data_IF_841009154953
#
_entry.id   IF_841009154953
#
_cell.length_a   1.000
_cell.length_b   1.000
_cell.length_c   1.000
_cell.angle_alpha   90.00
_cell.angle_beta   90.00
_cell.angle_gamma   90.00
#
_symmetry.space_group_name_H-M   'P 1'
#
loop_
_entity.id
_entity.type
_entity.pdbx_description
1 polymer ?
#
# COMPACT_ATOMS: atom_id res chain seq x y z
N UNK A 1 31.77 4.87 29.01
CA UNK A 1 30.49 4.97 28.83
C UNK A 1 29.66 6.05 30.26
N UNK A 2 28.80 6.84 30.16
CA UNK A 2 28.70 7.15 31.56
C UNK A 2 27.39 6.02 31.82
N UNK A 3 27.73 5.23 32.94
CA UNK A 3 26.67 3.95 33.55
C UNK A 3 25.24 4.30 33.53
N UNK A 4 24.61 5.66 34.27
CA UNK A 4 23.67 5.78 33.74
C UNK A 4 23.24 5.93 32.85
N UNK A 5 23.68 6.17 31.92
CA UNK A 5 22.89 6.35 30.49
C UNK A 5 22.57 5.31 29.87
N UNK A 6 23.52 4.06 30.17
CA UNK A 6 23.62 2.92 29.76
C UNK A 6 21.75 2.18 30.46
N UNK A 7 21.85 2.59 31.64
CA UNK A 7 20.49 1.90 32.15
C UNK A 7 19.55 2.56 31.97
N UNK A 8 19.65 4.50 31.73
CA UNK A 8 18.32 4.78 31.22
C UNK A 8 18.04 4.38 29.64
N UNK A 9 18.60 4.30 29.09
CA UNK A 9 18.59 3.50 27.30
C UNK A 9 18.23 1.67 27.44
N UNK A 10 19.06 1.15 28.36
CA UNK A 10 18.38 0.07 28.81
C UNK A 10 16.64 -0.15 29.30
N UNK A 11 16.56 0.44 30.08
CA UNK A 11 15.04 0.77 30.30
C UNK A 11 14.37 0.99 29.60
N UNK A 12 14.27 2.40 28.92
CA UNK A 12 13.58 2.47 27.64
C UNK A 12 13.27 1.47 26.79
N UNK A 13 13.98 0.55 25.77
CA UNK A 13 14.33 -0.32 25.43
C UNK A 13 13.33 -1.52 26.08
N UNK A 14 13.59 -1.85 26.97
CA UNK A 14 13.00 -2.75 27.62
C UNK A 14 11.35 -2.54 27.94
N UNK A 15 10.88 -1.45 28.14
CA UNK A 15 9.34 -0.76 28.33
C UNK A 15 9.34 -1.05 26.87
N UNK A 16 9.63 -0.19 25.41
CA UNK A 16 8.93 -0.78 24.38
C UNK A 16 9.27 -1.79 23.40
N UNK A 17 9.78 -2.72 24.18
CA UNK A 17 10.08 -4.28 23.45
C UNK A 17 8.73 -4.63 24.34
N UNK A 18 8.19 -4.83 25.62
CA UNK A 18 7.19 -5.34 26.33
C UNK A 18 5.80 -5.03 25.79
N UNK A 19 5.70 -3.37 25.97
CA UNK A 19 4.89 -2.62 25.31
C UNK A 19 4.51 -3.09 23.88
N UNK A 20 5.90 -3.94 22.82
CA UNK A 20 5.05 -4.24 21.48
C UNK A 20 4.76 -5.93 21.32
N UNK A 21 5.42 -6.53 22.40
CA UNK A 21 4.86 -7.85 23.04
C UNK A 21 3.58 -8.05 23.93
N UNK A 22 2.91 -6.66 23.95
CA UNK A 22 1.77 -7.03 25.20
C UNK A 22 2.10 -7.43 26.71
N UNK A 23 3.06 -7.37 26.89
CA UNK A 23 3.77 -7.48 28.38
C UNK A 23 3.78 -9.01 28.72
N UNK A 24 4.12 -10.19 27.55
CA UNK A 24 3.98 -11.20 27.65
C UNK A 24 5.36 -11.87 28.01
N UNK A 25 6.41 -10.80 27.63
CA UNK A 25 7.65 -10.81 27.52
C UNK A 25 7.75 -10.52 29.32
N UNK A 26 8.31 -11.35 30.23
CA UNK A 26 8.97 -11.41 31.26
C UNK A 26 10.18 -10.31 31.49
N UNK A 27 10.32 -9.48 32.57
CA UNK A 27 10.88 -8.18 32.77
C UNK A 27 12.61 -8.74 32.99
N UNK A 28 12.68 -9.87 33.44
CA UNK A 28 14.12 -10.33 33.72
C UNK A 28 14.72 -10.96 32.28
N UNK A 29 14.27 -11.51 31.52
CA UNK A 29 14.08 -11.95 29.74
C UNK A 29 14.17 -10.95 29.09
N UNK A 30 13.53 -9.78 29.42
CA UNK A 30 13.79 -8.81 28.35
C UNK A 30 15.06 -8.34 28.72
N UNK A 31 15.44 -7.59 29.41
CA UNK A 31 16.21 -6.49 29.74
C UNK A 31 17.76 -7.84 29.68
N UNK A 32 17.62 -9.49 29.76
CA UNK A 32 18.75 -10.09 29.56
C UNK A 32 18.89 -9.93 27.77
N UNK A 33 17.68 -10.15 27.21
CA UNK A 33 17.88 -10.37 25.54
C UNK A 33 18.57 -8.74 24.92
N UNK A 34 17.78 -7.47 25.81
CA UNK A 34 17.80 -6.18 25.44
C UNK A 34 19.32 -5.29 25.90
N UNK A 35 20.14 -6.44 26.89
CA UNK A 35 21.39 -6.04 27.11
C UNK A 35 22.20 -7.32 26.16
N UNK A 36 21.57 -8.31 25.81
CA UNK A 36 22.52 -9.56 24.78
C UNK A 36 22.82 -8.48 23.61
N UNK A 37 22.03 -8.07 22.59
CA UNK A 37 21.93 -7.36 21.51
C UNK A 37 22.00 -6.59 21.58
N UNK A 38 22.70 -5.60 22.23
CA UNK A 38 22.83 -4.12 22.55
C UNK A 38 21.41 -3.38 22.17
N UNK A 39 20.76 -3.48 22.46
CA UNK A 39 19.41 -2.99 22.42
C UNK A 39 18.80 -3.08 21.00
N UNK A 40 18.96 -3.70 20.16
CA UNK A 40 18.77 -4.09 18.90
C UNK A 40 17.21 -4.81 18.58
N UNK A 41 16.24 -3.87 18.55
CA UNK A 41 15.19 -4.58 18.56
C UNK A 41 14.56 -5.49 17.69
N UNK A 42 15.27 -5.32 16.75
CA UNK A 42 14.88 -6.35 15.61
C UNK A 42 15.51 -7.49 15.52
N UNK A 43 17.02 -7.77 16.52
CA UNK A 43 17.28 -9.46 16.59
C UNK A 43 16.47 -9.77 17.92
N UNK A 44 16.25 -8.75 18.44
CA UNK A 44 15.45 -9.57 19.86
C UNK A 44 14.29 -9.95 19.17
N UNK A 45 13.15 -9.21 18.18
CA UNK A 45 12.22 -9.83 18.09
C UNK A 45 12.07 -10.97 16.69
N UNK A 46 13.21 -11.27 16.07
CA UNK A 46 13.61 -12.41 15.17
C UNK A 46 13.79 -13.28 15.94
N UNK A 47 14.67 -13.24 17.48
CA UNK A 47 14.93 -14.25 18.39
C UNK A 47 13.60 -14.75 19.18
N UNK A 48 12.53 -13.78 19.56
CA UNK A 48 11.86 -14.19 20.19
C UNK A 48 10.55 -15.51 18.89
N UNK A 49 10.29 -14.89 17.73
CA UNK A 49 10.01 -15.17 16.90
C UNK A 49 10.15 -16.48 16.70
N UNK A 50 11.59 -16.76 16.41
CA UNK A 50 12.20 -18.12 16.01
C UNK A 50 12.27 -19.18 17.02
N UNK A 51 12.98 -18.54 18.05
CA UNK A 51 13.61 -19.52 18.70
C UNK A 51 12.58 -19.89 20.14
N UNK A 52 11.13 -19.44 19.75
CA UNK A 52 9.66 -20.04 20.69
C UNK A 52 9.98 -21.70 20.86
N UNK A 53 10.44 -22.58 19.62
CA UNK A 53 10.48 -23.65 19.66
C UNK A 53 11.55 -24.30 19.51
N UNK A 54 12.84 -23.50 19.95
CA UNK A 54 14.33 -24.39 20.25
C UNK A 54 14.77 -24.04 21.45
N UNK A 55 15.36 -25.04 21.91
CA UNK A 55 16.32 -25.30 22.85
C UNK A 55 17.41 -24.58 23.08
N UNK A 56 17.52 -23.27 22.52
CA UNK A 56 18.91 -23.15 22.38
C UNK A 56 18.46 -21.31 23.19
N UNK A 57 18.57 -21.96 24.53
CA UNK A 57 18.73 -21.52 25.63
C UNK A 57 19.96 -20.26 26.21
N UNK A 58 20.19 -19.13 26.35
CA UNK A 58 21.41 -18.70 26.84
C UNK A 58 21.49 -19.88 27.38
N UNK A 59 22.91 -19.73 27.07
CA UNK A 59 23.79 -20.96 27.90
C UNK A 59 24.13 -20.59 29.15
N UNK A 60 24.73 -21.49 30.39
CA UNK A 60 24.29 -20.95 31.81
C UNK A 60 24.91 -19.55 32.11
N UNK A 61 26.33 -20.24 31.42
CA UNK A 61 27.37 -18.94 31.62
C UNK A 61 26.92 -17.53 31.44
N UNK A 62 26.67 -17.44 30.54
CA UNK A 62 26.09 -16.56 29.33
C UNK A 62 25.07 -15.39 30.35
N UNK A 63 24.02 -16.61 30.71
CA UNK A 63 23.24 -16.07 32.03
C UNK A 63 23.54 -15.45 33.51
N UNK A 64 24.68 -16.15 33.52
CA UNK A 64 25.29 -15.76 34.91
C UNK A 64 25.48 -14.50 34.54
N UNK A 65 26.63 -14.89 33.64
CA UNK A 65 27.87 -13.25 33.52
C UNK A 65 26.17 -12.16 33.59
N UNK A 66 25.46 -12.12 32.02
CA UNK A 66 24.58 -11.13 32.36
C UNK A 66 23.68 -10.76 33.58
N UNK A 67 23.17 -12.07 34.69
CA UNK A 67 22.80 -11.44 35.96
C UNK A 67 23.75 -10.87 36.70
N UNK A 68 25.14 -11.29 36.58
CA UNK A 68 26.19 -10.49 37.30
C UNK A 68 26.18 -9.12 37.18
N UNK A 69 25.66 -9.03 36.08
CA UNK A 69 26.06 -7.15 35.63
C UNK A 69 25.19 -6.03 36.65
N UNK A 70 26.08 -5.13 36.72
CA UNK A 70 25.11 -4.11 37.70
C UNK A 70 24.42 -3.55 37.04
N UNK A 71 24.83 -2.96 36.09
CA UNK A 71 23.24 -1.98 34.76
C UNK A 71 22.00 -3.60 34.93
N UNK A 72 22.01 -4.55 34.79
CA UNK A 72 21.18 -5.42 34.70
C UNK A 72 20.39 -5.42 35.61
N UNK A 73 20.81 -5.67 37.03
CA UNK A 73 20.64 -5.52 38.23
C UNK A 73 19.51 -4.38 38.59
N UNK A 74 19.97 -3.38 37.69
CA UNK A 74 19.70 -1.92 38.55
C UNK A 74 18.45 -1.54 38.06
N UNK A 75 18.55 -2.07 36.62
CA UNK A 75 17.17 -2.08 35.70
C UNK A 75 16.08 -2.87 36.08
N UNK A 76 16.43 -4.16 36.23
CA UNK A 76 15.38 -5.10 36.79
C UNK A 76 14.36 -4.87 38.02
N UNK A 77 15.66 -4.23 38.91
CA UNK A 77 15.09 -3.70 40.43
C UNK A 77 13.90 -2.38 40.10
N UNK A 78 14.75 -1.37 39.11
CA UNK A 78 13.62 -0.41 38.68
C UNK A 78 12.68 -0.71 38.48
N UNK A 79 12.78 -1.54 37.51
CA UNK A 79 11.08 -2.15 36.78
C UNK A 79 10.25 -2.83 37.43
N UNK A 80 11.07 -3.59 38.30
CA UNK A 80 9.94 -4.59 39.14
C UNK A 80 9.21 -3.71 40.87
N UNK A 81 9.93 -2.76 41.02
CA UNK A 81 9.73 -1.70 41.77
C UNK A 81 8.37 -0.97 41.22
N UNK A 82 8.32 0.03 39.93
CA UNK A 82 7.45 0.42 39.34
C UNK A 82 6.50 -0.58 39.02
N UNK A 83 6.38 -1.85 38.56
CA UNK A 83 4.81 -2.63 38.47
C UNK A 83 4.46 -2.63 39.81
N UNK A 84 5.41 -2.90 40.97
CA UNK A 84 4.41 -3.17 42.44
C UNK A 84 3.87 -1.89 43.11
N UNK A 85 4.47 -0.52 42.42
CA UNK A 85 3.56 0.84 42.70
C UNK A 85 2.56 0.90 41.70
N UNK A 86 2.44 0.32 40.51
CA UNK A 86 1.54 0.29 39.50
C UNK A 86 0.66 -0.22 40.02
N UNK A 87 0.28 -1.62 40.75
CA UNK A 87 -0.72 -2.37 40.98
C UNK A 87 -1.16 -1.99 42.37
N UNK A 88 -0.31 -0.75 43.04
CA UNK A 88 -1.06 0.08 44.17
C UNK A 88 -2.17 1.02 44.18
N UNK A 89 -1.83 1.10 42.62
CA UNK A 89 -2.79 2.40 41.75
C UNK A 89 -4.32 2.30 41.73
N UNK A 90 -5.30 2.91 42.67
CA UNK A 90 -7.18 2.16 42.50
C UNK A 90 -7.20 3.10 40.76
N UNK A 91 -7.66 2.07 39.84
CA UNK A 91 -8.05 2.86 38.30
C UNK A 91 -8.86 4.21 38.81
N UNK A 92 -8.63 5.21 38.21
CA UNK A 92 -9.08 6.59 37.54
C UNK A 92 -10.44 5.99 36.65
N UNK A 93 -11.63 6.08 37.23
CA UNK A 93 -13.13 6.24 35.76
C UNK A 93 -12.57 6.78 34.38
N UNK A 94 -13.10 6.06 33.29
CA UNK A 94 -13.95 6.97 32.34
C UNK A 94 -14.54 5.08 32.07
N UNK A 95 -15.54 5.55 31.50
CA UNK A 95 -16.33 4.15 30.98
C UNK A 95 -16.45 3.77 29.59
N UNK A 96 -17.21 2.39 29.26
CA UNK A 96 -17.20 1.25 28.56
C UNK A 96 -17.57 0.47 27.87
N UNK A 97 -16.35 0.33 26.56
CA UNK A 97 -16.73 -0.73 25.61
C UNK A 97 -16.17 -2.45 25.25
N UNK A 98 -16.48 -2.81 25.50
CA UNK A 98 -16.39 -4.72 24.70
C UNK A 98 -15.11 -5.67 26.23
N UNK A 99 -15.78 -6.69 25.97
CA UNK A 99 -15.79 -7.63 27.59
C UNK A 99 -14.56 -8.38 27.89
N UNK A 100 -14.49 -8.17 29.31
CA UNK A 100 -13.81 -9.15 30.32
C UNK A 100 -13.69 -10.08 29.85
N UNK A 101 -12.55 -10.82 29.83
CA UNK A 101 -12.16 -12.58 30.17
C UNK A 101 -12.02 -12.18 31.16
N UNK A 102 -12.17 -13.12 32.48
CA UNK A 102 -11.79 -12.51 33.92
C UNK A 102 -11.10 -13.49 34.11
N UNK A 103 -10.12 -12.83 35.43
CA UNK A 103 -9.73 -13.53 36.06
C UNK A 103 -8.55 -14.43 36.12
N UNK A 104 -7.08 -14.49 36.01
CA UNK A 104 -5.90 -15.21 36.85
C UNK A 104 -6.07 -15.87 38.31
N UNK A 105 -6.18 -17.25 38.15
CA UNK A 105 -5.77 -17.97 39.48
C UNK A 105 -4.29 -17.77 39.62
N UNK A 106 -4.08 -17.74 41.05
CA UNK A 106 -2.61 -17.42 41.47
C UNK A 106 -1.99 -18.91 41.88
N UNK A 107 -0.72 -19.13 41.91
CA UNK A 107 0.11 -19.99 42.63
C UNK A 107 0.54 -21.41 41.48
N UNK A 108 2.01 -21.62 41.42
CA UNK A 108 3.14 -22.50 41.85
C UNK A 108 4.28 -22.53 41.62
N UNK A 109 5.39 -22.66 42.17
CA UNK A 109 6.65 -22.47 42.05
C UNK A 109 6.92 -23.39 40.89
N UNK A 110 8.11 -23.32 40.10
CA UNK A 110 9.24 -23.89 40.15
C UNK A 110 8.57 -24.77 38.40
N UNK A 111 9.35 -25.15 37.37
CA UNK A 111 9.74 -25.08 35.98
C UNK A 111 7.95 -24.90 34.94
N UNK A 112 8.12 -23.53 34.38
CA UNK A 112 7.76 -23.15 33.67
C UNK A 112 7.81 -21.72 32.81
N UNK A 113 9.13 -21.56 32.29
CA UNK A 113 10.03 -20.33 31.62
C UNK A 113 10.05 -20.34 30.09
N UNK A 114 9.18 -21.36 29.90
CA UNK A 114 9.83 -20.98 28.29
C UNK A 114 7.91 -21.49 27.80
N UNK A 115 6.93 -21.74 28.67
CA UNK A 115 5.33 -21.92 28.24
C UNK A 115 4.48 -20.52 27.56
N UNK A 116 4.92 -19.20 28.31
CA UNK A 116 5.05 -18.21 27.49
C UNK A 116 5.26 -17.74 25.97
N UNK A 117 6.36 -18.50 26.28
CA UNK A 117 7.22 -18.15 24.74
C UNK A 117 6.69 -18.98 23.41
N UNK A 118 6.29 -20.68 24.17
CA UNK A 118 5.72 -20.89 23.50
C UNK A 118 4.33 -20.29 22.57
N UNK A 119 3.33 -20.55 23.77
CA UNK A 119 2.20 -19.63 23.26
C UNK A 119 2.13 -18.07 22.96
N UNK A 120 3.34 -17.56 23.23
CA UNK A 120 3.56 -16.16 21.96
C UNK A 120 3.98 -16.54 20.81
N UNK A 121 4.47 -17.82 20.69
CA UNK A 121 4.91 -18.26 19.32
C UNK A 121 4.05 -18.59 18.51
N UNK A 122 2.63 -19.22 19.14
CA UNK A 122 1.56 -20.17 18.68
C UNK A 122 0.47 -18.65 18.51
N UNK A 123 0.52 -17.94 19.08
CA UNK A 123 -0.11 -16.66 19.36
C UNK A 123 0.58 -15.87 17.95
N UNK A 124 1.05 -16.12 17.68
CA UNK A 124 2.14 -15.28 16.45
C UNK A 124 2.21 -15.68 14.91
N UNK A 125 1.99 -17.45 14.87
CA UNK A 125 1.63 -18.35 14.09
C UNK A 125 -0.08 -18.29 13.53
N UNK A 126 -0.64 -16.36 13.34
CA UNK A 126 -1.59 -16.10 13.07
C UNK A 126 -2.66 -17.15 11.62
N UNK A 127 -1.38 -16.62 10.82
CA UNK A 127 -1.47 -17.03 9.28
C UNK A 127 -0.16 -18.87 9.13
N UNK A 128 -1.41 -19.78 8.64
CA UNK A 128 -0.09 -20.81 8.08
C UNK A 128 0.58 -20.13 6.61
N UNK A 129 1.53 -21.11 6.15
CA UNK A 129 2.24 -20.34 5.58
C UNK A 129 2.09 -21.18 4.49
N UNK A 130 0.95 -20.72 3.54
CA UNK A 130 0.22 -21.73 2.37
C UNK A 130 1.38 -21.87 1.04
N UNK A 131 1.35 -22.52 0.45
CA UNK A 131 1.99 -22.68 -0.90
C UNK A 131 1.57 -21.58 -1.24
N UNK A 132 0.16 -21.52 -1.71
CA UNK A 132 -0.07 -19.69 -2.62
C UNK A 132 0.96 -18.61 -1.59
N UNK A 133 0.91 -18.38 -0.62
CA UNK A 133 0.90 -17.28 -0.02
C UNK A 133 3.09 -17.32 0.06
N UNK A 134 3.43 -18.68 -0.24
CA UNK A 134 4.93 -18.38 -0.19
C UNK A 134 5.19 -18.20 -2.03
N UNK A 135 4.56 -18.91 -2.79
CA UNK A 135 4.59 -18.60 -4.14
C UNK A 135 4.17 -17.10 -4.63
N UNK A 136 3.35 -16.25 -4.01
CA UNK A 136 2.64 -14.89 -3.93
C UNK A 136 4.30 -13.97 -3.52
N UNK A 137 4.68 -14.57 -2.22
CA UNK A 137 6.20 -14.19 -1.64
C UNK A 137 7.04 -14.43 -2.63
N UNK A 138 7.59 -15.31 -3.15
CA UNK A 138 8.61 -15.63 -4.04
C UNK A 138 8.65 -14.64 -5.26
N UNK A 139 7.24 -14.72 -5.79
CA UNK A 139 6.96 -13.63 -6.93
C UNK A 139 7.15 -12.64 -6.89
N UNK A 140 7.10 -12.13 -5.82
CA UNK A 140 7.07 -10.65 -5.02
C UNK A 140 8.39 -10.07 -5.22
N UNK A 141 9.23 -11.14 -5.00
CA UNK A 141 10.74 -10.99 -4.43
C UNK A 141 11.14 -11.01 -6.01
N UNK A 142 10.76 -11.71 -7.21
CA UNK A 142 11.25 -11.44 -8.81
C UNK A 142 11.07 -10.43 -9.26
N UNK A 143 9.63 -9.53 -8.70
CA UNK A 143 9.12 -8.39 -9.52
C UNK A 143 8.26 -9.02 -10.45
N UNK A 144 7.66 -10.36 -10.43
CA UNK A 144 7.01 -10.83 -10.96
C UNK A 144 5.44 -10.79 -10.98
N UNK A 145 4.83 -9.44 -10.03
CA UNK A 145 3.56 -9.56 -9.75
C UNK A 145 3.03 -9.41 -10.84
N UNK A 146 1.66 -10.19 -11.58
CA UNK A 146 0.58 -9.46 -12.49
C UNK A 146 0.14 -8.33 -12.21
N UNK A 147 0.61 -7.26 -13.31
CA UNK A 147 0.31 -5.93 -13.17
C UNK A 147 -0.61 -5.59 -14.80
N UNK A 148 -1.86 -4.65 -14.23
CA UNK A 148 -2.28 -4.69 -15.62
C UNK A 148 -2.59 -2.95 -15.39
N UNK A 149 -2.60 -2.36 -17.04
CA UNK A 149 -2.56 -0.61 -17.18
C UNK A 149 -4.33 -0.42 -16.94
N UNK A 150 -4.60 0.31 -16.00
CA UNK A 150 -6.24 1.22 -15.99
C UNK A 150 -5.95 2.56 -16.25
N UNK A 151 -6.93 3.10 -16.49
CA UNK A 151 -7.27 4.66 -16.30
C UNK A 151 -8.21 4.55 -14.98
N UNK A 152 -8.21 5.94 -14.48
CA UNK A 152 -8.32 6.13 -13.19
C UNK A 152 -9.20 8.18 -13.49
N UNK A 153 -9.66 8.51 -12.97
CA UNK A 153 -10.13 9.67 -12.76
C UNK A 153 -10.83 10.16 -11.72
N UNK A 154 -10.24 11.48 -11.43
CA UNK A 154 -10.69 12.56 -9.81
C UNK A 154 -11.91 13.11 -10.81
N UNK A 155 -12.85 13.19 -10.27
CA UNK A 155 -14.33 14.07 -10.65
C UNK A 155 -13.89 15.42 -10.02
N UNK A 156 -13.07 15.46 -8.36
CA UNK A 156 -12.98 16.59 -7.62
C UNK A 156 -11.86 17.51 -8.43
N UNK A 157 -10.74 16.88 -8.82
CA UNK A 157 -9.55 17.73 -9.74
C UNK A 157 -9.91 17.81 -11.30
N UNK A 158 -10.75 16.89 -11.77
CA UNK A 158 -10.61 17.39 -13.03
C UNK A 158 -9.92 16.40 -14.08
N UNK A 159 -9.03 15.74 -13.36
CA UNK A 159 -7.46 14.98 -14.06
C UNK A 159 -7.99 13.53 -14.45
N UNK A 160 -7.88 12.90 -15.12
CA UNK A 160 -7.65 11.62 -15.75
C UNK A 160 -6.27 11.23 -15.94
N UNK A 161 -5.82 9.94 -15.18
CA UNK A 161 -4.30 9.29 -16.09
C UNK A 161 -4.14 7.63 -16.05
N UNK A 162 -3.20 7.10 -16.64
CA UNK A 162 -3.23 5.76 -16.36
C UNK A 162 -2.42 5.68 -16.27
N UNK A 163 -2.25 4.08 -14.81
CA UNK A 163 -1.62 3.44 -14.34
C UNK A 163 -1.60 1.75 -14.22
N UNK A 164 -0.05 1.50 -14.01
CA UNK A 164 0.30 -0.50 -14.40
C UNK A 164 -0.05 -0.18 -12.10
N UNK A 165 -1.00 -0.98 -12.35
CA UNK A 165 -1.40 -1.47 -11.32
C UNK A 165 -1.25 -3.21 -10.47
N UNK A 166 -0.73 -3.75 -9.72
CA UNK A 166 -1.02 -4.82 -9.40
C UNK A 166 -2.56 -5.82 -9.80
N UNK A 167 -2.59 -6.66 -10.18
CA UNK A 167 -3.74 -7.09 -10.52
C UNK A 167 -4.76 -7.31 -9.36
N UNK A 168 -4.31 -7.66 -8.26
CA UNK A 168 -4.52 -7.90 -6.65
C UNK A 168 -5.11 -6.65 -6.16
N UNK A 169 -4.62 -5.81 -6.41
CA UNK A 169 -4.99 -4.39 -5.97
C UNK A 169 -5.18 -3.23 -7.14
N UNK A 170 -6.24 -3.10 -7.96
CA UNK A 170 -6.39 -2.16 -9.10
C UNK A 170 -6.75 -1.05 -8.36
N UNK A 171 -5.82 -0.40 -7.29
CA UNK A 171 -6.12 1.15 -6.96
C UNK A 171 -5.06 2.01 -7.03
N UNK A 172 -5.90 3.37 -7.46
CA UNK A 172 -4.84 3.96 -7.57
C UNK A 172 -4.78 5.64 -6.44
N UNK A 173 -4.35 6.31 -6.76
CA UNK A 173 -4.36 7.62 -5.83
C UNK A 173 -4.28 8.99 -6.66
N UNK A 174 -5.09 9.83 -6.36
CA UNK A 174 -5.26 11.12 -7.11
C UNK A 174 -4.09 11.72 -6.80
N UNK A 175 -3.04 12.46 -7.83
CA UNK A 175 -1.35 13.06 -7.24
C UNK A 175 -2.45 14.74 -6.57
N UNK A 176 -3.37 15.18 -6.84
CA UNK A 176 -3.56 16.55 -6.25
C UNK A 176 -4.65 16.55 -4.60
N UNK A 177 -5.56 15.40 -4.91
CA UNK A 177 -6.32 15.28 -3.73
C UNK A 177 -6.11 14.00 -2.73
N UNK A 178 -4.78 13.55 -3.05
CA UNK A 178 -4.42 12.39 -2.92
C UNK A 178 -5.25 11.24 -2.26
N UNK A 179 -7.09 11.31 -2.53
CA UNK A 179 -7.77 10.29 -2.32
C UNK A 179 -7.58 9.27 -3.53
N UNK A 180 -7.87 7.62 -2.93
CA UNK A 180 -7.73 6.75 -3.77
C UNK A 180 -9.01 6.23 -4.62
N UNK A 181 -9.08 5.68 -5.43
CA UNK A 181 -9.63 5.51 -6.55
C UNK A 181 -10.00 3.79 -7.59
N UNK A 182 -10.81 3.31 -7.68
CA UNK A 182 -10.88 2.22 -8.53
C UNK A 182 -10.91 2.63 -9.50
N UNK A 183 -10.72 1.05 -10.51
CA UNK A 183 -10.55 1.91 -11.67
C UNK A 183 -11.48 2.18 -12.56
N UNK A 184 -11.48 3.18 -13.43
CA UNK A 184 -12.59 3.19 -14.69
C UNK A 184 -13.17 1.89 -14.98
N UNK A 185 -14.19 1.79 -15.14
CA UNK A 185 -15.20 0.47 -15.04
C UNK A 185 -15.02 0.32 -16.82
N UNK A 186 -14.40 -1.13 -17.26
CA UNK A 186 -14.14 -0.56 -18.67
C UNK A 186 -15.12 -0.10 -19.87
N UNK A 187 -16.56 -0.92 -19.62
CA UNK A 187 -17.48 -0.13 -20.38
C UNK A 187 -17.56 1.30 -20.65
N UNK A 188 -16.77 2.00 -19.54
CA UNK A 188 -17.08 3.51 -19.29
C UNK A 188 -15.71 4.55 -19.36
N UNK A 189 -14.68 3.69 -20.04
CA UNK A 189 -13.59 3.77 -20.65
C UNK A 189 -13.42 4.92 -21.47
N UNK A 190 -12.69 5.66 -21.67
CA UNK A 190 -12.84 7.28 -22.59
C UNK A 190 -11.52 7.42 -23.02
N UNK A 191 -10.96 8.38 -24.44
CA UNK A 191 -9.71 8.41 -24.63
C UNK A 191 -9.36 8.23 -26.24
N UNK A 192 -8.20 7.89 -26.46
CA UNK A 192 -7.79 7.31 -28.09
C UNK A 192 -8.34 5.53 -27.68
N UNK A 193 -9.58 5.64 -28.80
CA UNK A 193 -9.60 4.44 -28.95
C UNK A 193 -9.29 3.80 -30.48
N UNK A 194 -9.27 2.41 -30.29
CA UNK A 194 -9.12 1.55 -31.42
C UNK A 194 -10.51 1.07 -32.47
N UNK A 195 -10.71 1.34 -33.45
CA UNK A 195 -11.96 0.74 -33.85
C UNK A 195 -11.80 0.12 -35.01
N UNK A 196 -12.47 -0.82 -35.21
CA UNK A 196 -12.59 -2.25 -36.00
C UNK A 196 -14.24 -1.83 -36.95
N UNK A 197 -14.36 -1.24 -38.24
CA UNK A 197 -14.96 -1.27 -39.12
C UNK A 197 -15.62 -3.13 -39.33
N UNK A 198 -16.77 -3.40 -39.26
CA UNK A 198 -17.04 -4.93 -40.12
C UNK A 198 -17.18 -4.60 -41.70
N UNK A 199 -17.82 -3.41 -41.61
CA UNK A 199 -18.47 -3.44 -43.27
C UNK A 199 -17.22 -3.26 -44.09
N UNK A 200 -16.04 -2.09 -43.61
CA UNK A 200 -15.48 -2.23 -44.95
C UNK A 200 -13.97 -3.00 -44.22
N UNK A 201 -13.77 -3.68 -42.87
CA UNK A 201 -12.65 -4.55 -42.57
C UNK A 201 -11.12 -3.33 -42.29
N UNK A 202 -11.34 -2.12 -42.36
CA UNK A 202 -10.81 -1.21 -42.02
C UNK A 202 -10.52 -0.78 -40.17
N UNK A 203 -9.49 -1.05 -39.51
CA UNK A 203 -9.15 -0.54 -38.44
C UNK A 203 -8.33 1.16 -38.37
N UNK A 204 -9.26 1.79 -37.69
CA UNK A 204 -8.98 3.42 -37.30
C UNK A 204 -8.58 3.71 -36.05
N UNK A 205 -7.95 4.75 -35.72
CA UNK A 205 -7.95 5.27 -34.37
C UNK A 205 -8.42 6.88 -34.58
N UNK A 206 -9.04 6.86 -33.42
CA UNK A 206 -9.83 8.26 -32.87
C UNK A 206 -9.93 8.41 -31.25
N UNK A 207 -10.34 9.90 -30.96
CA UNK A 207 -10.96 9.98 -30.05
C UNK A 207 -12.34 9.09 -29.61
N UNK A 208 -13.15 8.15 -28.79
CA UNK A 208 -13.88 7.75 -28.45
C UNK A 208 -14.38 7.18 -26.69
N UNK A 209 -15.13 6.28 -26.54
CA UNK A 209 -15.48 6.14 -25.41
C UNK A 209 -16.40 4.82 -25.77
N UNK A 210 -15.96 4.18 -24.91
CA UNK A 210 -16.53 2.71 -24.96
C UNK A 210 -17.61 2.34 -25.34
N UNK A 211 -19.19 3.46 -24.56
CA UNK A 211 -20.38 3.01 -25.04
C UNK A 211 -20.67 4.34 -26.03
N UNK A 212 -19.47 4.49 -26.66
CA UNK A 212 -20.06 5.75 -27.67
C UNK A 212 -19.72 4.93 -29.19
N UNK A 213 -20.37 5.51 -30.29
CA UNK A 213 -20.68 5.26 -32.22
C UNK A 213 -19.71 6.16 -32.48
N UNK A 214 -18.45 6.36 -33.39
CA UNK A 214 -17.87 7.27 -33.99
C UNK A 214 -17.93 6.47 -35.28
N UNK A 215 -18.12 7.46 -36.83
CA UNK A 215 -18.16 6.74 -37.97
C UNK A 215 -17.06 6.62 -38.21
N UNK A 216 -17.31 5.51 -39.04
CA UNK A 216 -16.04 5.17 -39.74
C UNK A 216 -15.63 5.83 -41.30
N UNK A 217 -14.40 6.27 -41.15
CA UNK A 217 -13.94 7.33 -42.20
C UNK A 217 -13.93 6.52 -43.73
N UNK A 218 -14.04 5.14 -43.73
CA UNK A 218 -14.78 4.65 -45.10
C UNK A 218 -15.86 4.81 -45.58
N UNK A 219 -16.91 3.84 -44.72
CA UNK A 219 -18.21 4.10 -45.20
C UNK A 219 -19.29 4.02 -44.33
N UNK A 220 -18.90 5.49 -43.44
CA UNK A 220 -19.49 6.16 -42.36
C UNK A 220 -20.69 5.10 -41.49
N UNK A 221 -20.41 3.69 -41.65
CA UNK A 221 -20.98 3.60 -40.52
C UNK A 221 -20.64 3.69 -38.48
N UNK A 222 -21.53 3.83 -38.05
CA UNK A 222 -21.46 3.82 -36.60
C UNK A 222 -21.06 2.70 -35.74
N UNK A 223 -19.46 2.71 -35.64
CA UNK A 223 -19.09 1.63 -35.10
C UNK A 223 -18.52 1.60 -33.66
N UNK A 224 -18.41 1.15 -32.48
CA UNK A 224 -18.06 0.95 -31.43
C UNK A 224 -16.90 1.01 -31.07
N UNK A 225 -15.96 1.26 -30.62
CA UNK A 225 -14.59 1.15 -30.01
C UNK A 225 -14.03 -0.26 -29.88
N UNK A 226 -13.06 -0.83 -30.38
CA UNK A 226 -12.63 -2.68 -29.65
C UNK A 226 -12.07 -2.37 -28.38
N UNK A 227 -11.39 -1.04 -28.33
CA UNK A 227 -10.39 -1.15 -26.67
C UNK A 227 -9.82 0.17 -27.31
N UNK A 228 -10.31 1.23 -25.54
CA UNK A 228 -9.59 2.50 -25.61
C UNK A 228 -7.64 2.52 -24.82
N UNK A 229 -7.05 2.87 -25.63
CA UNK A 229 -5.46 2.92 -24.87
C UNK A 229 -4.60 3.88 -24.65
N UNK A 230 -4.20 3.31 -23.60
CA UNK A 230 -2.97 4.31 -23.03
C UNK A 230 -2.53 5.91 -23.35
N UNK A 231 -2.37 6.51 -23.11
CA UNK A 231 -1.65 7.62 -23.86
C UNK A 231 0.32 7.19 -24.19
N UNK A 232 0.28 6.61 -25.02
CA UNK A 232 1.80 6.43 -25.72
C UNK A 232 2.47 7.44 -26.10
N UNK A 233 3.50 7.56 -25.07
CA UNK A 233 4.76 8.47 -24.93
C UNK A 233 5.18 9.27 -26.40
N UNK A 234 5.18 8.24 -27.32
CA UNK A 234 5.95 7.87 -28.72
C UNK A 234 4.89 8.40 -30.11
N UNK A 235 3.45 8.41 -29.77
CA UNK A 235 2.66 8.64 -30.52
C UNK A 235 2.32 9.98 -31.08
N UNK A 236 2.56 10.56 -29.96
CA UNK A 236 1.76 12.84 -29.97
C UNK A 236 3.08 13.33 -30.74
N UNK A 237 4.45 13.07 -30.83
CA UNK A 237 5.41 14.30 -30.93
C UNK A 237 5.68 13.18 -32.83
N UNK A 238 5.24 12.43 -33.26
CA UNK A 238 5.68 12.16 -34.87
C UNK A 238 4.95 12.58 -36.38
N UNK A 239 3.72 12.55 -36.27
CA UNK A 239 3.01 12.89 -37.08
C UNK A 239 1.50 13.54 -36.84
N UNK A 240 0.94 14.90 -37.66
CA UNK A 240 0.42 15.50 -37.52
C UNK A 240 -1.09 14.61 -37.77
N UNK A 241 -1.87 14.05 -37.68
CA UNK A 241 -2.69 13.10 -37.83
C UNK A 241 -3.46 13.86 -38.80
N UNK A 242 -3.30 13.78 -39.87
CA UNK A 242 -4.58 14.39 -40.80
C UNK A 242 -5.48 14.42 -41.21
N UNK A 243 -6.35 13.24 -40.35
CA UNK A 243 -8.15 13.76 -39.91
C UNK A 243 -8.12 13.91 -38.44
N UNK A 244 -8.42 14.95 -38.92
CA UNK A 244 -9.21 15.71 -37.85
C UNK A 244 -10.44 15.11 -37.07
N UNK A 245 -10.39 15.24 -35.42
CA UNK A 245 -11.67 14.29 -35.31
C UNK A 245 -12.61 14.55 -35.28
N UNK A 246 -13.55 13.58 -35.77
CA UNK A 246 -15.06 13.59 -36.28
C UNK A 246 -16.05 11.91 -35.53
N UNK A 247 -16.86 12.48 -35.09
CA UNK A 247 -17.69 11.63 -34.00
C UNK A 247 -19.10 12.34 -34.18
N UNK A 248 -19.91 11.21 -33.74
CA UNK A 248 -21.34 11.56 -33.83
C UNK A 248 -22.06 12.22 -32.79
N UNK A 249 -21.14 12.99 -32.39
CA UNK A 249 -21.46 13.80 -30.76
C UNK A 249 -21.90 15.31 -31.25
N UNK A 250 -22.96 15.69 -30.90
CA UNK A 250 -23.91 16.72 -31.40
C UNK A 250 -22.90 18.20 -31.06
N UNK A 251 -22.01 18.05 -29.49
CA UNK A 251 -21.12 18.95 -29.45
C UNK A 251 -19.95 18.74 -29.75
N UNK A 252 -19.54 18.10 -30.83
CA UNK A 252 -18.12 17.80 -31.38
C UNK A 252 -18.16 19.21 -32.04
N UNK A 253 -16.73 20.08 -31.96
CA UNK A 253 -16.04 21.07 -33.02
C UNK A 253 -16.05 20.81 -34.00
N UNK A 254 -15.97 19.34 -35.09
CA UNK A 254 -15.79 19.00 -36.53
C UNK A 254 -16.83 17.35 -36.17
N UNK A 255 -17.83 17.71 -35.92
CA UNK A 255 -19.33 16.99 -36.08
C UNK A 255 -19.28 16.22 -37.39
N UNK A 256 -19.32 15.31 -37.64
CA UNK A 256 -20.11 14.60 -38.52
C UNK A 256 -21.55 14.17 -38.54
N UNK A 257 -22.44 14.68 -39.65
CA UNK A 257 -23.61 15.07 -40.02
C UNK A 257 -24.09 13.80 -40.45
N UNK A 258 -25.16 12.65 -39.90
CA UNK A 258 -26.02 12.99 -39.13
C UNK A 258 -25.32 12.39 -37.38
N UNK A 259 -25.73 13.33 -36.52
CA UNK A 259 -25.43 13.78 -35.43
C UNK A 259 -26.34 13.16 -34.66
N UNK A 260 -25.28 11.98 -33.16
CA UNK A 260 -27.03 11.41 -32.49
C UNK A 260 -26.92 12.65 -31.74
N UNK A 261 -28.49 13.11 -31.41
CA UNK A 261 -28.63 14.19 -30.17
C UNK A 261 -28.88 13.48 -28.68
N UNK A 262 -28.31 14.45 -27.75
CA UNK A 262 -27.91 13.79 -26.11
C UNK A 262 -26.52 13.50 -26.57
N UNK A 263 -25.19 12.87 -27.30
CA UNK A 263 -24.15 12.61 -27.33
C UNK A 263 -23.29 13.59 -26.89
N UNK A 264 -22.07 12.95 -26.23
CA UNK A 264 -21.39 14.25 -26.15
C UNK A 264 -19.83 13.93 -26.50
N UNK A 265 -19.17 14.74 -26.76
CA UNK A 265 -17.58 14.38 -27.45
C UNK A 265 -16.12 14.01 -26.26
N UNK A 266 -15.63 13.07 -26.31
CA UNK A 266 -14.55 12.88 -25.44
C UNK A 266 -13.24 14.23 -25.67
N UNK A 267 -13.42 14.98 -27.05
CA UNK A 267 -12.11 15.23 -27.41
C UNK A 267 -11.88 16.41 -26.30
N UNK A 268 -10.42 16.55 -26.05
CA UNK A 268 -10.13 17.57 -25.22
C UNK A 268 -10.91 18.98 -25.65
N UNK A 269 -10.13 19.40 -26.78
CA UNK A 269 -10.91 20.76 -28.08
C UNK A 269 -12.26 20.73 -27.99
N UNK A 270 -12.61 19.97 -28.07
CA UNK A 270 -14.74 19.85 -28.14
C UNK A 270 -15.06 20.27 -26.58
N UNK A 271 -14.50 19.39 -25.77
CA UNK A 271 -14.95 19.65 -24.26
C UNK A 271 -14.74 21.09 -24.05
N UNK A 272 -13.26 21.32 -24.14
CA UNK A 272 -12.66 23.22 -23.84
C UNK A 272 -13.57 23.60 -24.22
N UNK A 273 -14.26 23.83 -25.59
CA UNK A 273 -15.27 25.03 -26.71
C UNK A 273 -16.38 24.85 -25.75
N UNK A 274 -16.65 23.85 -25.40
CA UNK A 274 -18.51 23.72 -24.50
C UNK A 274 -18.12 23.37 -23.23
N UNK A 275 -17.41 24.30 -22.63
CA UNK A 275 -17.22 24.60 -21.14
C UNK A 275 -17.20 23.20 -20.13
N UNK A 276 -16.97 22.11 -20.73
CA UNK A 276 -17.64 20.76 -19.68
C UNK A 276 -15.99 20.11 -19.22
N UNK A 277 -16.11 19.39 -18.36
CA UNK A 277 -15.01 19.34 -17.14
C UNK A 277 -14.09 17.70 -17.76
N UNK A 278 -13.17 17.91 -18.15
CA UNK A 278 -11.92 16.91 -18.94
C UNK A 278 -12.33 15.26 -18.38
N UNK A 279 -13.04 15.02 -17.17
CA UNK A 279 -13.33 13.61 -16.85
C UNK A 279 -15.10 13.36 -17.08
N UNK A 280 -14.79 12.20 -17.87
CA UNK A 280 -16.35 11.97 -18.71
C UNK A 280 -17.13 10.95 -17.60
N UNK A 281 -16.16 10.08 -17.47
CA UNK A 281 -16.75 8.95 -16.17
C UNK A 281 -15.70 9.00 -15.20
N UNK A 282 -15.96 9.58 -13.89
CA UNK A 282 -15.27 9.53 -12.39
C UNK A 282 -15.16 7.91 -12.25
N UNK A 283 -13.72 7.72 -11.87
CA UNK A 283 -13.32 6.38 -11.09
C UNK A 283 -14.25 6.35 -9.30
N UNK A 284 -15.03 5.36 -9.17
CA UNK A 284 -15.31 4.89 -7.91
C UNK A 284 -14.07 5.46 -6.78
N UNK A 285 -14.53 6.22 -6.01
CA UNK A 285 -13.99 6.10 -4.72
C UNK A 285 -13.62 4.51 -3.73
N UNK A 286 -12.64 4.50 -3.76
CA UNK A 286 -11.78 2.66 -3.32
C UNK A 286 -12.00 2.77 -1.44
N UNK A 287 -13.24 2.27 -1.24
CA UNK A 287 -13.73 1.72 0.52
C UNK A 287 -12.33 0.54 0.46
N UNK A 288 -11.43 1.21 1.11
CA UNK A 288 -10.25 0.26 1.51
C UNK A 288 -11.28 -1.10 2.70
N UNK A 289 -10.96 -2.42 2.24
CA UNK A 289 -12.05 -3.48 2.88
C UNK A 289 -11.35 -3.93 3.89
N UNK A 290 -10.56 -3.44 4.69
CA UNK A 290 -10.19 -3.45 5.85
C UNK A 290 -9.25 -4.72 6.33
N UNK A 291 -9.40 -5.56 5.30
CA UNK A 291 -8.51 -7.02 4.91
C UNK A 291 -7.30 -6.60 4.85
N UNK A 292 -6.44 -6.33 5.62
CA UNK A 292 -4.82 -6.48 6.35
C UNK A 292 -5.31 -8.10 6.50
N UNK A 293 -4.83 -8.75 5.46
CA UNK A 293 -4.49 -10.02 5.47
C UNK A 293 -2.90 -9.44 5.50
N UNK A 294 -2.16 -10.24 6.18
CA UNK A 294 -1.01 -9.94 6.86
C UNK A 294 0.27 -10.86 5.51
N UNK A 295 -0.07 -10.34 4.46
CA UNK A 295 0.74 -10.87 3.03
C UNK A 295 1.88 -9.89 3.89
N UNK A 296 2.77 -11.53 4.60
CA UNK A 296 4.25 -10.31 5.33
C UNK A 296 4.93 -9.66 3.78
N UNK A 297 4.14 -9.58 3.02
CA UNK A 297 4.33 -7.72 1.97
C UNK A 297 4.05 -7.19 3.21
N UNK A 298 5.24 -6.64 3.49
CA UNK A 298 4.40 -5.47 5.18
C UNK A 298 4.35 -4.43 3.93
N UNK A 299 2.89 -3.68 3.90
CA UNK A 299 2.70 -2.27 3.48
C UNK A 299 4.06 -1.09 3.74
N UNK A 300 5.20 -1.80 3.68
CA UNK A 300 5.88 -0.74 4.94
C UNK A 300 7.41 -1.34 4.41
N UNK A 301 7.90 -1.85 3.15
CA UNK A 301 9.20 -1.85 2.39
C UNK A 301 9.00 -0.77 1.59
N UNK A 302 8.07 0.54 1.65
CA UNK A 302 8.00 1.15 0.67
C UNK A 302 9.33 2.56 0.65
N UNK A 303 10.42 1.78 1.39
CA UNK A 303 11.88 2.89 0.86
C UNK A 303 11.94 2.11 -0.40
N UNK A 304 11.91 1.27 -0.83
CA UNK A 304 12.15 0.89 -2.59
C UNK A 304 11.73 1.81 -3.40
N UNK A 305 9.99 1.68 -2.85
CA UNK A 305 9.38 2.39 -4.00
C UNK A 305 9.20 4.04 -3.51
N UNK A 306 10.13 4.78 -2.85
CA UNK A 306 10.20 6.13 -2.85
C UNK A 306 11.18 6.78 -4.22
N UNK A 307 11.99 5.51 -4.17
CA UNK A 307 12.78 5.64 -5.38
C UNK A 307 12.46 5.59 -6.58
N UNK A 308 11.79 4.25 -6.77
CA UNK A 308 10.71 4.36 -8.08
C UNK A 308 9.78 5.80 -8.26
N UNK A 309 8.94 6.22 -7.02
CA UNK A 309 8.20 7.68 -6.85
C UNK A 309 9.26 8.41 -6.88
N UNK A 310 10.27 8.80 -6.73
CA UNK A 310 11.40 10.01 -6.63
C UNK A 310 12.03 9.66 -8.42
N UNK A 311 12.26 8.21 -9.00
CA UNK A 311 12.35 8.61 -9.84
C UNK A 311 11.10 9.02 -11.00
N UNK A 312 10.29 8.42 -10.80
CA UNK A 312 8.93 8.95 -11.43
C UNK A 312 8.71 10.80 -11.50
N UNK A 313 9.03 11.15 -10.29
CA UNK A 313 9.39 12.74 -10.26
C UNK A 313 10.39 13.64 -11.05
N UNK A 314 11.67 12.56 -10.87
CA UNK A 314 13.10 13.36 -11.78
C UNK A 314 12.68 13.30 -12.71
N UNK A 315 11.99 12.18 -13.22
CA UNK A 315 12.06 12.19 -14.66
C UNK A 315 10.64 12.92 -15.53
N UNK A 316 9.67 13.33 -14.64
CA UNK A 316 9.09 14.43 -14.41
C UNK A 316 9.54 16.14 -14.35
N UNK A 317 10.81 16.11 -13.72
CA UNK A 317 11.46 17.61 -13.26
C UNK A 317 12.10 18.00 -14.34
N UNK A 318 12.86 17.21 -14.98
CA UNK A 318 14.14 17.06 -15.81
C UNK A 318 13.47 18.21 -17.10
N UNK A 319 12.12 18.03 -16.98
CA UNK A 319 11.47 19.01 -18.66
C UNK A 319 10.76 19.93 -17.99
N UNK A 320 10.81 20.14 -16.86
CA UNK A 320 11.00 21.74 -16.78
C UNK A 320 11.71 22.89 -16.42
N UNK A 321 13.34 22.77 -16.51
CA UNK A 321 14.24 23.44 -16.03
C UNK A 321 14.91 23.30 -17.67
N UNK A 322 14.49 23.00 -18.63
CA UNK A 322 14.46 23.40 -20.28
C UNK A 322 14.27 24.52 -21.19
N UNK A 323 13.42 25.34 -20.45
CA UNK A 323 12.46 26.89 -20.63
C UNK A 323 13.29 27.69 -20.32
N UNK A 324 14.91 27.82 -19.98
CA UNK A 324 15.55 29.03 -19.78
C UNK A 324 17.04 29.13 -19.98
N UNK A 325 17.06 29.43 -21.14
CA UNK A 325 17.93 29.58 -21.73
C UNK A 325 17.59 30.14 -23.48
N UNK A 326 17.55 31.32 -23.97
CA UNK A 326 17.83 32.19 -25.06
C UNK A 326 17.11 32.09 -26.51
#
# INVERSE_FOLDING_TARGET
MNTMHEEVELEKSVRRLREKFHGLIDIDRAVLLMRRYMNDHQMVAKWVALMANADRDLDDEERNTLKNDPVVKNVVTKLKADERQQKKTPPRHLDPVLPVLQQRPKAKKKTTEDKHLVELGEHLRVLPLTVENKRMFDQAQENEIPAITHQFACQSCDRDWWRRVPQRKRVSRCRRCKKKYDPVPPDKMWGIAEFHCPNCARSFMGFGRMDGRSPCYGCRSAIFPTRILPPKRRVMSGARRKNQHSCLAEDCFNRMEPHVPGTECVHPRSRQKNRKPRVVYPSPAHISSGSTVNTCLSQGSLLESINELILDDIEEESDEESDISS
#
